data_IF_869650537039
#
_entry.id   IF_869650537039
#
_cell.length_a   1.000
_cell.length_b   1.000
_cell.length_c   1.000
_cell.angle_alpha   90.00
_cell.angle_beta   90.00
_cell.angle_gamma   90.00
#
_symmetry.space_group_name_H-M   'P 1'
#
loop_
_entity.id
_entity.type
_entity.pdbx_description
1 polymer ?
#
# COMPACT_ATOMS: atom_id res chain seq x y z
N UNK A 1 77.73 13.47 16.90
CA UNK A 1 76.59 14.03 16.05
C UNK A 1 77.13 12.78 14.77
N UNK A 2 75.73 12.10 15.14
CA UNK A 2 75.25 10.95 14.22
C UNK A 2 75.04 11.53 12.98
N UNK A 3 75.56 11.36 11.85
CA UNK A 3 75.31 11.69 10.51
C UNK A 3 74.28 10.64 9.71
N UNK A 4 72.80 11.50 9.52
CA UNK A 4 71.64 10.82 9.32
C UNK A 4 72.16 9.12 8.23
N UNK A 5 72.09 8.45 8.50
CA UNK A 5 72.01 6.97 7.81
C UNK A 5 71.13 7.08 6.36
N UNK A 6 71.75 6.47 5.50
CA UNK A 6 71.21 6.42 4.08
C UNK A 6 69.72 5.39 4.17
N UNK A 7 69.30 4.89 4.93
CA UNK A 7 67.96 3.82 5.58
C UNK A 7 67.10 4.91 6.34
N UNK A 8 67.66 6.09 7.06
CA UNK A 8 66.77 6.81 7.56
C UNK A 8 65.81 7.92 6.52
N UNK A 9 66.42 8.30 5.37
CA UNK A 9 65.99 8.93 4.39
C UNK A 9 65.45 8.09 3.60
N UNK A 10 65.66 6.46 3.36
CA UNK A 10 65.14 5.91 2.38
C UNK A 10 63.18 5.87 3.22
N UNK A 11 63.64 5.32 4.73
CA UNK A 11 62.32 5.21 5.52
C UNK A 11 61.42 6.51 5.60
N UNK A 12 62.29 7.44 5.54
CA UNK A 12 61.33 9.26 5.30
C UNK A 12 60.79 9.30 4.33
N UNK A 13 61.24 9.19 3.02
CA UNK A 13 60.48 8.81 1.83
C UNK A 13 59.78 7.60 1.51
N UNK A 14 59.43 6.52 1.87
CA UNK A 14 58.10 5.61 1.95
C UNK A 14 57.39 6.21 2.73
N UNK A 15 57.63 6.76 3.91
CA UNK A 15 56.33 6.78 4.77
C UNK A 15 55.66 8.05 4.17
N UNK A 16 56.34 9.36 3.69
CA UNK A 16 55.77 10.28 2.55
C UNK A 16 54.73 9.90 1.44
N UNK A 17 55.26 8.85 0.91
CA UNK A 17 54.30 8.32 -0.29
C UNK A 17 53.15 7.33 0.47
N UNK A 18 53.38 6.96 1.56
CA UNK A 18 52.33 6.10 2.48
C UNK A 18 50.94 6.78 3.15
N UNK A 19 51.72 8.31 3.57
CA UNK A 19 50.70 9.32 3.51
C UNK A 19 49.97 10.07 2.66
N UNK A 20 50.45 9.98 1.47
CA UNK A 20 49.79 10.25 0.39
C UNK A 20 49.32 9.47 -0.46
N UNK A 21 49.14 8.31 -0.32
CA UNK A 21 47.94 6.93 -0.94
C UNK A 21 47.07 7.03 0.31
N UNK A 22 47.11 7.06 1.33
CA UNK A 22 45.98 7.07 2.25
C UNK A 22 45.14 8.24 2.70
N UNK A 23 45.64 9.37 1.93
CA UNK A 23 45.03 11.16 1.56
C UNK A 23 44.14 10.79 0.38
N UNK A 24 44.85 10.08 -0.75
CA UNK A 24 43.94 9.46 -1.54
C UNK A 24 43.04 9.03 -1.42
N UNK A 25 42.78 7.25 -0.45
CA UNK A 25 41.98 6.25 -0.29
C UNK A 25 40.89 6.99 0.24
N UNK A 26 41.34 8.37 1.30
CA UNK A 26 40.22 9.10 2.04
C UNK A 26 39.23 10.17 0.93
N UNK A 27 40.02 10.91 0.15
CA UNK A 27 39.21 11.23 -0.96
C UNK A 27 38.42 10.29 -1.63
N UNK A 28 38.94 9.25 -2.36
CA UNK A 28 38.11 8.57 -2.93
C UNK A 28 37.11 7.90 -2.15
N UNK A 29 36.76 7.71 -0.86
CA UNK A 29 36.12 7.43 0.67
C UNK A 29 34.57 8.56 0.58
N UNK A 30 35.51 9.53 0.37
CA UNK A 30 34.80 10.65 0.82
C UNK A 30 33.73 10.99 -0.25
N UNK A 31 34.12 10.89 -1.80
CA UNK A 31 33.44 10.58 -2.92
C UNK A 31 32.07 9.70 -2.85
N UNK A 32 32.89 8.71 -2.57
CA UNK A 32 31.54 7.14 -2.25
C UNK A 32 30.38 7.74 -1.49
N UNK A 33 30.63 8.14 -0.46
CA UNK A 33 29.71 8.41 0.56
C UNK A 33 28.45 9.41 0.04
N UNK A 34 29.44 10.22 -0.55
CA UNK A 34 28.84 11.53 -1.35
C UNK A 34 28.10 10.95 -2.31
N UNK A 35 28.13 10.03 -2.67
CA UNK A 35 27.74 9.36 -4.19
C UNK A 35 27.02 8.49 -4.02
N UNK A 36 26.74 7.74 -2.66
CA UNK A 36 25.63 6.86 -1.54
C UNK A 36 24.66 7.39 -0.86
N UNK A 37 24.80 8.88 -0.42
CA UNK A 37 24.13 9.75 -0.05
C UNK A 37 22.60 10.21 -0.97
N UNK A 38 23.40 10.56 -2.44
CA UNK A 38 22.34 10.91 -3.23
C UNK A 38 21.52 10.00 -4.46
N UNK A 39 22.61 8.47 -3.78
CA UNK A 39 21.85 7.56 -4.23
C UNK A 39 20.30 7.08 -3.16
N UNK A 40 20.64 7.11 -2.22
CA UNK A 40 19.64 6.83 -1.29
C UNK A 40 18.27 7.70 -0.91
N UNK A 41 19.08 9.75 -1.64
CA UNK A 41 17.85 10.33 -1.73
C UNK A 41 16.94 10.00 -3.02
N UNK A 42 17.64 9.19 -3.91
CA UNK A 42 16.82 8.95 -5.16
C UNK A 42 15.84 7.77 -5.30
N UNK A 43 16.42 6.58 -4.37
CA UNK A 43 16.06 6.15 -3.59
C UNK A 43 14.78 6.00 -3.11
N UNK A 44 14.56 6.90 -1.91
CA UNK A 44 13.33 7.09 -0.94
C UNK A 44 12.48 8.08 -2.25
N UNK A 45 12.80 9.22 -2.86
CA UNK A 45 12.16 9.96 -4.04
C UNK A 45 11.04 8.63 -4.67
N UNK A 46 11.78 7.73 -5.18
CA UNK A 46 11.51 6.67 -5.94
C UNK A 46 10.40 5.49 -5.46
N UNK A 47 10.67 5.46 -4.09
CA UNK A 47 10.27 4.20 -3.42
C UNK A 47 9.07 5.04 -3.07
N UNK A 48 8.88 6.38 -2.42
CA UNK A 48 7.65 7.22 -2.77
C UNK A 48 6.95 7.15 -3.76
N UNK A 49 7.21 7.69 -5.17
CA UNK A 49 6.90 7.33 -5.71
C UNK A 49 5.73 6.08 -6.68
N UNK A 50 6.97 4.84 -6.31
CA UNK A 50 6.42 4.02 -6.77
C UNK A 50 4.80 3.35 -5.68
N UNK A 51 4.82 3.84 -4.39
CA UNK A 51 4.03 3.92 -3.66
C UNK A 51 2.50 4.43 -3.74
N UNK A 52 3.12 5.44 -4.29
CA UNK A 52 1.99 6.44 -4.64
C UNK A 52 1.30 5.94 -5.80
N UNK A 53 1.97 5.54 -6.89
CA UNK A 53 1.28 4.54 -7.43
C UNK A 53 0.34 3.63 -7.69
N UNK A 54 1.41 2.45 -6.57
CA UNK A 54 0.71 1.48 -6.24
C UNK A 54 -1.04 1.59 -5.43
N UNK A 55 -0.88 2.95 -4.54
CA UNK A 55 -2.43 3.15 -3.75
C UNK A 55 -2.45 3.79 -4.53
N UNK A 56 -2.68 4.34 -5.95
CA UNK A 56 -3.37 4.81 -6.88
C UNK A 56 -4.69 3.66 -7.97
N UNK A 57 -3.70 2.64 -8.11
CA UNK A 57 -3.75 1.57 -8.63
C UNK A 57 -5.00 0.79 -8.10
N UNK A 58 -4.78 0.97 -6.69
CA UNK A 58 -5.62 0.08 -5.51
C UNK A 58 -6.76 0.88 -5.70
N UNK A 59 -6.71 2.19 -5.03
CA UNK A 59 -7.69 3.07 -5.46
C UNK A 59 -9.24 3.07 -6.08
N UNK A 60 -8.12 2.99 -7.46
CA UNK A 60 -8.66 2.49 -8.98
C UNK A 60 -9.43 1.50 -9.35
N UNK A 61 -8.63 -0.06 -8.62
CA UNK A 61 -9.73 -0.92 -8.62
C UNK A 61 -10.67 -0.90 -7.72
N UNK A 62 -10.44 -0.49 -6.37
CA UNK A 62 -11.41 -0.49 -5.57
C UNK A 62 -12.61 0.52 -5.82
N UNK A 63 -12.73 1.46 -6.50
CA UNK A 63 -13.31 2.85 -7.10
C UNK A 63 -14.16 1.88 -8.17
N UNK A 64 -13.38 0.95 -9.10
CA UNK A 64 -14.32 0.46 -10.35
C UNK A 64 -15.50 -0.62 -9.68
N UNK A 65 -14.81 -1.43 -8.80
CA UNK A 65 -15.34 -2.45 -7.99
C UNK A 65 -16.58 -2.09 -7.34
N UNK A 66 -16.58 -0.86 -6.33
CA UNK A 66 -17.85 -0.11 -5.89
C UNK A 66 -18.58 0.03 -6.84
N UNK A 67 -18.20 0.85 -8.24
CA UNK A 67 -19.00 1.46 -9.24
C UNK A 67 -20.09 0.53 -9.93
N UNK A 68 -19.45 -0.45 -10.03
CA UNK A 68 -19.91 -2.28 -10.29
C UNK A 68 -21.23 -2.47 -9.54
N UNK A 69 -20.78 -2.67 -7.98
CA UNK A 69 -21.26 -3.14 -6.74
C UNK A 69 -22.47 -2.06 -6.82
N UNK A 70 -22.30 -0.71 -6.64
CA UNK A 70 -23.29 0.20 -6.80
C UNK A 70 -24.50 0.16 -8.05
N UNK A 71 -24.31 -0.20 -9.21
CA UNK A 71 -25.02 -0.28 -10.62
C UNK A 71 -25.67 -1.86 -10.25
N UNK A 72 -25.20 -2.88 -9.70
CA UNK A 72 -25.81 -4.19 -9.81
C UNK A 72 -27.26 -3.61 -8.70
N UNK A 73 -26.41 -2.93 -7.37
CA UNK A 73 -28.13 -2.55 -6.21
C UNK A 73 -28.59 -1.67 -6.75
N UNK A 74 -28.64 -0.88 -7.71
CA UNK A 74 -29.46 0.35 -8.29
C UNK A 74 -30.54 -0.73 -9.69
N UNK A 75 -29.80 -1.96 -10.48
CA UNK A 75 -30.51 -2.64 -11.42
C UNK A 75 -31.56 -3.52 -10.77
N UNK A 76 -31.22 -3.98 -8.86
CA UNK A 76 -32.24 -4.75 -8.58
C UNK A 76 -33.14 -4.17 -7.72
N UNK A 77 -32.97 -2.87 -7.64
CA UNK A 77 -34.13 -1.63 -7.14
C UNK A 77 -34.65 -1.05 -8.27
N UNK A 78 -34.41 -1.10 -9.63
CA UNK A 78 -35.18 -0.70 -10.77
C UNK A 78 -36.04 -1.87 -11.26
N UNK A 79 -35.23 -2.86 -11.06
CA UNK A 79 -36.53 -4.19 -11.44
C UNK A 79 -37.63 -4.45 -10.53
N UNK A 80 -37.42 -3.94 -9.04
CA UNK A 80 -38.88 -4.02 -8.29
C UNK A 80 -39.44 -2.74 -8.58
N UNK A 81 -38.80 -1.27 -9.01
CA UNK A 81 -39.93 -0.99 -9.39
C UNK A 81 -40.81 -1.07 -10.78
N UNK A 82 -39.54 -1.36 -11.55
CA UNK A 82 -40.72 -1.70 -13.19
C UNK A 82 -41.38 -2.92 -12.88
N UNK A 83 -41.26 -3.99 -12.23
CA UNK A 83 -42.60 -5.36 -12.14
C UNK A 83 -43.40 -4.32 -10.93
N UNK A 84 -43.26 -3.44 -9.95
CA UNK A 84 -44.16 -3.02 -9.54
C UNK A 84 -45.28 -1.84 -9.74
N UNK A 85 -44.61 -1.10 -11.29
CA UNK A 85 -45.77 -0.19 -12.35
C UNK A 85 -46.41 -1.12 -13.08
N UNK A 86 -45.85 -2.51 -13.63
CA UNK A 86 -46.49 -3.09 -14.62
C UNK A 86 -47.82 -3.85 -14.42
N UNK A 87 -47.99 -3.84 -12.62
CA UNK A 87 -48.46 -5.05 -12.40
C UNK A 87 -48.23 -6.79 -12.00
N UNK A 88 -46.79 -6.82 -12.59
CA UNK A 88 -46.66 -8.36 -12.81
C UNK A 88 -45.94 -8.63 -11.55
N UNK A 89 -45.73 -9.99 -12.05
CA UNK A 89 -44.98 -11.06 -10.95
C UNK A 89 -44.02 -11.02 -11.38
N UNK A 90 -43.15 -11.38 -9.87
CA UNK A 90 -41.32 -11.20 -10.31
C UNK A 90 -41.13 -12.63 -11.12
N UNK A 91 -40.76 -12.11 -12.00
CA UNK A 91 -39.87 -13.62 -12.51
C UNK A 91 -38.54 -13.98 -11.47
N UNK A 92 -38.98 -15.24 -11.28
CA UNK A 92 -38.05 -15.85 -9.49
C UNK A 92 -36.66 -15.82 -10.46
N UNK A 93 -36.68 -16.21 -11.54
CA UNK A 93 -35.05 -16.66 -12.53
C UNK A 93 -34.80 -14.80 -12.35
N UNK A 94 -35.47 -14.52 -12.83
CA UNK A 94 -34.44 -13.23 -13.25
C UNK A 94 -33.94 -12.57 -11.56
N UNK A 95 -35.05 -12.51 -10.55
CA UNK A 95 -34.52 -11.91 -9.42
C UNK A 95 -33.65 -12.56 -9.11
N UNK A 96 -33.51 -14.31 -8.87
CA UNK A 96 -32.34 -14.79 -7.99
C UNK A 96 -31.01 -14.45 -9.09
N UNK A 97 -31.18 -14.26 -10.19
CA UNK A 97 -29.67 -14.12 -11.38
C UNK A 97 -29.46 -12.76 -10.67
N UNK A 98 -30.01 -11.97 -10.82
CA UNK A 98 -29.51 -10.40 -9.87
C UNK A 98 -28.96 -10.15 -8.30
N UNK A 99 -29.99 -11.47 -7.45
CA UNK A 99 -29.46 -11.40 -6.56
C UNK A 99 -28.15 -11.93 -5.97
N UNK A 100 -27.85 -13.25 -7.39
CA UNK A 100 -26.44 -13.57 -7.72
C UNK A 100 -25.55 -12.64 -7.89
N UNK A 101 -26.03 -11.55 -8.75
CA UNK A 101 -25.14 -10.59 -9.65
C UNK A 101 -24.62 -9.55 -8.25
N UNK A 102 -25.38 -9.54 -7.62
CA UNK A 102 -24.69 -8.19 -6.27
C UNK A 102 -24.12 -9.22 -5.16
N UNK A 103 -24.28 -10.22 -4.73
CA UNK A 103 -23.79 -11.16 -4.28
C UNK A 103 -22.42 -11.26 -4.43
N UNK A 104 -22.31 -11.44 -5.82
CA UNK A 104 -20.69 -11.72 -6.17
C UNK A 104 -20.32 -10.38 -6.18
N UNK A 105 -20.55 -8.96 -6.51
CA UNK A 105 -20.00 -7.71 -6.72
C UNK A 105 -19.81 -7.34 -5.27
N UNK A 106 -20.60 -7.63 -4.44
CA UNK A 106 -20.18 -7.06 -2.87
C UNK A 106 -19.15 -8.28 -2.60
N UNK A 107 -18.96 -9.33 -2.82
CA UNK A 107 -17.78 -9.98 -2.31
C UNK A 107 -16.20 -9.74 -3.30
N UNK A 108 -16.35 -9.19 -4.50
CA UNK A 108 -15.34 -8.53 -5.04
C UNK A 108 -15.05 -7.35 -4.65
N UNK A 109 -15.84 -6.59 -4.43
CA UNK A 109 -15.58 -5.13 -3.43
C UNK A 109 -15.14 -5.26 -2.04
N UNK A 110 -15.24 -6.17 -1.55
CA UNK A 110 -15.18 -6.38 0.30
C UNK A 110 -13.46 -7.01 0.26
N UNK A 111 -13.36 -8.23 -1.25
CA UNK A 111 -12.02 -8.70 -1.36
C UNK A 111 -10.57 -7.75 -1.48
N UNK A 112 -11.59 -6.08 -2.51
CA UNK A 112 -10.47 -5.46 -2.57
C UNK A 112 -10.26 -4.58 -2.04
N UNK A 113 -11.06 -4.21 -0.57
CA UNK A 113 -10.83 -3.85 0.25
C UNK A 113 -10.23 -4.57 1.51
N UNK A 114 -10.15 -5.92 1.18
CA UNK A 114 -9.38 -6.67 2.23
C UNK A 114 -7.57 -6.69 2.00
N UNK A 115 -7.49 -6.51 0.51
CA UNK A 115 -6.26 -6.56 0.36
C UNK A 115 -5.76 -4.63 0.28
N UNK A 116 -6.49 -3.93 0.16
CA UNK A 116 -6.27 -2.20 0.60
C UNK A 116 -5.62 -2.66 2.05
N UNK A 117 -6.54 -2.49 3.46
CA UNK A 117 -6.24 -3.62 4.67
C UNK A 117 -5.41 -4.13 4.70
N UNK A 118 -4.83 -5.22 4.35
CA UNK A 118 -3.88 -6.03 4.47
C UNK A 118 -2.69 -4.89 3.86
N UNK A 119 -2.50 -3.88 2.94
CA UNK A 119 -1.16 -3.14 2.48
C UNK A 119 -1.23 -2.05 3.94
N UNK A 120 -2.11 -1.70 4.32
CA UNK A 120 -2.18 -0.95 5.66
C UNK A 120 -1.14 -1.21 7.01
N UNK A 121 -2.13 -2.73 7.17
CA UNK A 121 -2.19 -3.10 8.73
C UNK A 121 -0.76 -3.47 8.53
N UNK A 122 0.09 -4.02 7.36
CA UNK A 122 1.87 -4.76 7.42
C UNK A 122 2.40 -3.41 7.14
N UNK A 123 1.99 -1.80 7.23
CA UNK A 123 2.83 -0.94 6.69
C UNK A 123 3.50 -1.10 5.36
N UNK A 124 3.03 -1.79 4.31
CA UNK A 124 3.42 -1.58 3.26
C UNK A 124 3.45 -0.37 2.30
N UNK A 125 2.22 0.76 3.09
CA UNK A 125 2.19 2.20 2.65
C UNK A 125 2.80 2.66 3.95
N UNK A 126 3.60 3.27 3.95
CA UNK A 126 4.15 4.44 5.08
C UNK A 126 3.67 6.19 4.94
N UNK A 127 3.52 6.45 3.85
CA UNK A 127 3.10 7.93 3.68
C UNK A 127 2.16 8.56 4.02
N UNK A 128 0.98 8.13 4.25
CA UNK A 128 -0.53 8.62 4.45
C UNK A 128 -1.08 8.10 5.96
N UNK A 129 -1.62 9.08 6.63
CA UNK A 129 -2.40 8.57 7.64
C UNK A 129 -4.19 8.12 7.17
N UNK A 130 -3.70 6.60 6.48
CA UNK A 130 -4.99 6.00 6.51
C UNK A 130 -6.04 6.09 7.23
N UNK A 131 -5.75 6.36 8.31
CA UNK A 131 -6.94 6.34 9.89
C UNK A 131 -8.32 7.36 9.05
N UNK A 132 -7.44 8.56 8.92
CA UNK A 132 -8.67 9.38 8.20
C UNK A 132 -8.93 9.63 7.16
N UNK A 133 -8.50 8.53 6.00
CA UNK A 133 -9.03 8.80 5.12
C UNK A 133 -10.35 7.43 4.98
N UNK A 134 -9.38 6.39 5.21
CA UNK A 134 -10.85 4.98 5.29
C UNK A 134 -11.60 4.42 6.36
N UNK A 135 -11.41 5.23 7.33
CA UNK A 135 -12.36 5.01 8.81
C UNK A 135 -13.46 4.76 8.63
N UNK A 136 -14.01 5.99 8.30
CA UNK A 136 -15.17 5.82 7.37
C UNK A 136 -15.91 4.94 7.13
N UNK A 137 -15.23 4.68 5.77
CA UNK A 137 -15.36 3.94 4.65
C UNK A 137 -15.43 2.13 5.32
N UNK A 138 -14.34 2.21 6.32
CA UNK A 138 -14.42 0.42 6.97
C UNK A 138 -15.04 0.38 7.77
N UNK A 139 -15.78 1.46 8.24
CA UNK A 139 -16.83 1.23 9.78
C UNK A 139 -17.87 1.16 9.09
N UNK A 140 -18.35 2.03 7.93
CA UNK A 140 -19.74 1.62 7.07
C UNK A 140 -19.59 0.45 6.45
N UNK A 141 -18.44 -0.04 6.09
CA UNK A 141 -18.93 -1.52 5.43
C UNK A 141 -19.03 -2.58 6.43
N UNK A 142 -18.31 -2.66 7.45
CA UNK A 142 -18.45 -3.51 8.74
C UNK A 142 -19.63 -3.52 9.33
N UNK A 143 -20.26 -2.00 9.41
CA UNK A 143 -21.88 -2.02 9.94
C UNK A 143 -23.21 -2.42 8.95
N UNK A 144 -22.85 -2.18 7.83
CA UNK A 144 -23.55 -2.60 6.94
C UNK A 144 -23.61 -3.84 6.50
N UNK A 145 -22.67 -4.53 6.52
CA UNK A 145 -22.35 -6.11 6.45
C UNK A 145 -21.81 -6.74 7.25
N UNK A 146 -22.48 -6.46 8.15
CA UNK A 146 -21.60 -7.51 9.83
C UNK A 146 -22.09 -8.90 9.77
N UNK A 147 -22.41 -9.51 8.70
CA UNK A 147 -22.76 -10.83 8.63
C UNK A 147 -21.46 -11.64 7.88
N UNK A 148 -20.69 -10.49 7.06
CA UNK A 148 -19.39 -10.90 6.52
C UNK A 148 -18.52 -10.97 7.69
N UNK A 149 -19.16 -10.38 8.79
CA UNK A 149 -17.69 -10.15 9.49
C UNK A 149 -17.16 -10.94 10.55
N UNK A 150 -18.67 -12.15 10.92
CA UNK A 150 -18.44 -13.13 12.28
C UNK A 150 -17.21 -13.80 12.22
N UNK A 151 -17.12 -14.54 13.23
CA UNK A 151 -15.85 -15.28 13.80
C UNK A 151 -14.85 -15.89 13.06
N UNK A 152 -15.85 -16.57 11.56
CA UNK A 152 -15.07 -17.69 10.56
C UNK A 152 -14.84 -16.50 9.29
N UNK A 153 -14.77 -14.81 9.23
CA UNK A 153 -14.80 -13.94 8.32
C UNK A 153 -13.35 -14.10 7.68
N UNK A 154 -14.05 -14.20 6.29
CA UNK A 154 -12.99 -14.49 5.34
C UNK A 154 -12.21 -12.75 5.06
N UNK A 155 -12.60 -11.59 5.80
CA UNK A 155 -11.85 -10.56 5.41
C UNK A 155 -11.72 -10.30 6.71
N UNK A 156 -10.34 -10.80 7.20
CA UNK A 156 -9.72 -10.96 8.43
C UNK A 156 -8.79 -9.44 8.74
N UNK A 157 -8.17 -9.15 7.13
CA UNK A 157 -7.81 -7.78 7.09
C UNK A 157 -8.27 -6.21 7.43
N UNK A 158 -10.20 -6.28 7.05
CA UNK A 158 -10.98 -4.98 7.58
C UNK A 158 -11.18 -5.04 8.98
N UNK A 159 -11.21 -6.76 9.22
CA UNK A 159 -11.96 -6.75 11.03
C UNK A 159 -10.81 -6.00 12.00
N UNK A 160 -9.85 -6.42 11.70
CA UNK A 160 -8.34 -6.09 12.55
C UNK A 160 -8.20 -4.64 12.48
N UNK A 161 -8.27 -4.57 11.23
CA UNK A 161 -8.41 -2.45 11.16
C UNK A 161 -9.71 -2.09 11.69
N UNK A 162 -10.39 -2.33 11.65
CA UNK A 162 -11.57 -1.93 12.44
C UNK A 162 -11.37 -1.88 13.75
N UNK A 163 -10.94 -3.25 14.33
CA UNK A 163 -10.90 -3.58 15.69
C UNK A 163 -9.62 -2.31 16.20
N UNK A 164 -8.31 -2.32 15.54
CA UNK A 164 -7.58 -1.30 15.90
C UNK A 164 -7.89 -0.04 15.99
N UNK A 165 -8.62 0.69 14.45
CA UNK A 165 -9.54 2.10 14.73
C UNK A 165 -10.24 2.38 15.38
N UNK A 166 -10.74 1.68 16.32
CA UNK A 166 -11.75 1.69 17.48
C UNK A 166 -11.26 1.16 18.87
N UNK A 167 -10.47 1.08 18.94
CA UNK A 167 -9.86 1.26 20.46
C UNK A 167 -8.82 1.96 19.80
N UNK A 168 -8.20 3.00 19.44
CA UNK A 168 -7.30 4.13 19.15
C UNK A 168 -8.35 5.14 19.14
#
# INVERSE_FOLDING_TARGET
>A
MMEPSVTDWISAYSSLFSTIISLCILFIAWFQIKQVRVQLKNLEESQRNSTLMTVLELESELNKRKEYFDQCSFEVRQYNIDINLRGENPNSDSLELLQDKIKVSRENYLNALDRLSYCILHKYLLDRDWKTEYRDVIFEVVDNFSECFGVSSRFRSIKKIYEKWKNE
#
